data_IF_598675062711
#
_entry.id   IF_598675062711
#
_cell.length_a   1.000
_cell.length_b   1.000
_cell.length_c   1.000
_cell.angle_alpha   90.00
_cell.angle_beta   90.00
_cell.angle_gamma   90.00
#
_symmetry.space_group_name_H-M   'P 1'
#
loop_
_entity.id
_entity.type
_entity.pdbx_description
1 polymer ?
#
# COMPACT_ATOMS: atom_id res chain seq x y z
N UNK A 1 -7.70 3.64 -20.15
CA UNK A 1 -7.04 2.62 -19.28
C UNK A 1 -7.78 1.25 -19.61
N UNK A 2 -6.61 0.15 -20.33
CA UNK A 2 -7.40 -0.77 -20.67
C UNK A 2 -8.27 -1.19 -18.79
N UNK A 3 -9.44 -2.04 -18.75
CA UNK A 3 -9.86 -2.67 -17.47
C UNK A 3 -8.71 -3.91 -17.15
N UNK A 4 -7.75 -3.27 -16.31
CA UNK A 4 -6.88 -4.70 -15.95
C UNK A 4 -7.50 -5.46 -14.84
N UNK A 5 -9.15 -5.42 -14.34
CA UNK A 5 -9.87 -6.28 -14.08
C UNK A 5 -10.75 -6.33 -13.67
N UNK A 6 -12.35 -7.01 -13.43
CA UNK A 6 -13.25 -7.02 -12.56
C UNK A 6 -13.51 -7.19 -11.23
N UNK A 7 -14.37 -6.50 -10.14
CA UNK A 7 -14.13 -7.13 -9.38
C UNK A 7 -15.63 -7.79 -8.76
N UNK A 8 -15.97 -8.77 -8.77
CA UNK A 8 -17.02 -9.61 -8.21
C UNK A 8 -17.40 -9.38 -6.78
N UNK A 9 -18.79 -8.72 -6.98
CA UNK A 9 -19.42 -8.94 -5.77
C UNK A 9 -21.04 -9.34 -5.60
N UNK A 10 -21.09 -9.91 -4.47
CA UNK A 10 -21.88 -10.54 -4.49
C UNK A 10 -22.85 -10.73 -3.02
N UNK A 11 -24.15 -10.64 -2.86
CA UNK A 11 -24.88 -10.34 -1.75
C UNK A 11 -25.56 -11.06 -1.64
N UNK A 12 -25.19 -11.53 0.24
CA UNK A 12 -26.17 -13.22 0.47
C UNK A 12 -27.37 -12.64 0.74
N UNK A 13 -28.14 -13.72 0.02
CA UNK A 13 -29.63 -13.50 0.51
C UNK A 13 -30.33 -13.65 1.79
N UNK A 14 -29.39 -14.24 2.34
CA UNK A 14 -29.75 -14.21 4.23
C UNK A 14 -29.53 -13.20 4.99
N UNK A 15 -28.62 -12.87 4.77
CA UNK A 15 -28.17 -11.80 5.64
C UNK A 15 -27.87 -10.30 5.32
N UNK A 16 -28.10 -10.82 4.06
CA UNK A 16 -27.88 -9.30 2.92
C UNK A 16 -26.42 -8.41 2.95
N UNK A 17 -25.51 -9.65 3.65
CA UNK A 17 -24.03 -8.67 3.22
C UNK A 17 -23.46 -9.05 2.03
N UNK A 18 -22.74 -7.83 2.16
CA UNK A 18 -21.86 -7.88 0.79
C UNK A 18 -20.05 -8.55 0.70
N UNK A 19 -19.88 -9.98 0.00
CA UNK A 19 -18.55 -10.05 -0.60
C UNK A 19 -18.38 -9.44 -1.35
N UNK A 20 -16.85 -9.07 -1.64
CA UNK A 20 -16.59 -8.23 -2.89
C UNK A 20 -14.72 -9.03 -2.57
N UNK A 21 -14.70 -10.05 -3.96
CA UNK A 21 -13.88 -10.80 -3.79
C UNK A 21 -12.65 -9.57 -4.94
N UNK A 22 -11.59 -9.34 -4.11
CA UNK A 22 -10.64 -8.68 -4.84
C UNK A 22 -9.67 -9.73 -5.29
N UNK A 23 -8.99 -8.93 -6.60
CA UNK A 23 -7.73 -9.51 -7.40
C UNK A 23 -6.52 -8.93 -6.55
N UNK A 24 -6.10 -10.49 -6.76
CA UNK A 24 -4.06 -9.63 -5.94
C UNK A 24 -3.76 -8.76 -6.20
N UNK A 25 -4.04 -8.12 -7.34
CA UNK A 25 -3.51 -6.35 -7.74
C UNK A 25 -4.36 -5.24 -7.25
N UNK A 26 -5.33 -5.47 -6.07
CA UNK A 26 -6.15 -4.30 -5.64
C UNK A 26 -6.52 -4.57 -4.17
N UNK A 27 -6.65 -3.77 -3.53
CA UNK A 27 -6.42 -3.10 -2.72
C UNK A 27 -8.04 -2.45 -1.85
N UNK A 28 -8.91 -3.23 -1.43
CA UNK A 28 -10.50 -2.95 -1.04
C UNK A 28 -10.48 -1.30 -0.93
N UNK A 29 -11.73 -1.01 -1.71
CA UNK A 29 -11.84 0.60 -1.56
C UNK A 29 -10.48 1.38 -2.03
N UNK A 30 -9.89 0.76 -2.79
CA UNK A 30 -8.97 1.86 -3.62
C UNK A 30 -8.80 1.29 -5.25
N UNK A 31 -9.14 2.73 -5.77
CA UNK A 31 -9.19 2.62 -7.61
C UNK A 31 -7.62 2.15 -7.89
N UNK A 32 -6.50 2.25 -7.41
CA UNK A 32 -5.05 1.86 -7.99
C UNK A 32 -4.31 0.46 -7.38
N UNK A 33 -3.75 0.05 -8.10
CA UNK A 33 -2.91 -1.36 -8.29
C UNK A 33 -2.24 -1.56 -7.27
N UNK A 34 -1.95 -2.54 -6.10
CA UNK A 34 -0.91 -2.64 -5.55
C UNK A 34 0.34 -2.20 -5.94
N UNK A 35 0.79 -2.49 -6.86
CA UNK A 35 2.27 -2.17 -7.21
C UNK A 35 2.71 -0.45 -7.23
N UNK A 36 1.42 0.42 -7.80
CA UNK A 36 1.41 1.60 -7.71
C UNK A 36 1.56 2.12 -6.33
N UNK A 37 0.18 1.69 -5.63
CA UNK A 37 0.31 2.06 -4.07
C UNK A 37 1.77 2.13 -3.55
N UNK A 38 2.22 0.75 -3.63
CA UNK A 38 3.50 0.42 -2.86
C UNK A 38 5.16 1.47 -3.48
N UNK A 39 4.96 1.80 -4.57
CA UNK A 39 6.25 2.27 -5.00
C UNK A 39 5.99 4.06 -5.02
N UNK A 40 4.64 4.40 -4.87
CA UNK A 40 4.34 5.82 -4.20
C UNK A 40 4.77 5.77 -2.34
N UNK A 41 4.20 5.06 -1.54
CA UNK A 41 4.06 5.22 -0.20
C UNK A 41 5.76 4.78 -0.01
N UNK A 42 6.39 3.94 -0.90
CA UNK A 42 7.56 3.65 -0.54
C UNK A 42 8.73 4.61 -0.56
N UNK A 43 8.57 5.41 -1.59
CA UNK A 43 8.88 6.55 -2.34
C UNK A 43 9.20 8.00 -1.29
N UNK A 44 7.74 7.78 -0.83
CA UNK A 44 7.66 8.88 0.24
C UNK A 44 8.22 8.79 1.59
N UNK A 45 8.16 7.74 2.01
CA UNK A 45 8.87 6.96 3.35
C UNK A 45 10.25 6.72 3.32
N UNK A 46 10.74 6.69 2.25
CA UNK A 46 12.68 6.43 2.30
C UNK A 46 13.39 7.50 2.05
N UNK A 47 12.61 8.61 1.32
CA UNK A 47 12.88 9.80 0.67
C UNK A 47 12.21 11.37 1.87
N UNK A 48 13.27 11.82 2.90
CA UNK A 48 13.26 13.35 3.49
C UNK A 48 12.81 13.82 2.70
N UNK A 49 13.02 14.19 1.48
CA UNK A 49 13.04 15.61 0.77
C UNK A 49 11.63 15.20 0.21
N UNK A 50 11.19 13.79 0.12
CA UNK A 50 9.38 13.68 -0.93
C UNK A 50 8.24 14.23 0.08
N UNK A 51 8.03 15.24 -0.67
CA UNK A 51 6.13 15.88 -0.65
C UNK A 51 5.21 14.72 -0.98
N UNK A 52 4.17 14.78 -0.88
CA UNK A 52 2.97 14.60 -1.37
C UNK A 52 2.99 14.96 -2.88
N UNK A 53 3.19 16.34 -2.55
CA UNK A 53 2.95 17.28 -4.00
C UNK A 53 4.04 16.97 -5.16
N UNK A 54 5.24 17.12 -4.49
CA UNK A 54 6.26 16.48 -5.20
C UNK A 54 6.86 15.19 -6.10
N UNK A 55 5.89 13.94 -5.42
CA UNK A 55 5.61 12.88 -5.92
C UNK A 55 4.73 12.81 -6.81
N UNK A 56 3.74 13.21 -7.17
CA UNK A 56 3.02 13.64 -7.98
C UNK A 56 3.23 13.73 -8.99
N UNK A 57 3.94 15.42 -8.78
CA UNK A 57 4.46 16.13 -10.12
C UNK A 57 5.32 15.52 -10.78
N UNK A 58 6.50 14.75 -10.22
CA UNK A 58 7.68 13.79 -10.77
C UNK A 58 6.91 12.78 -11.32
N UNK A 59 5.84 12.22 -10.82
CA UNK A 59 5.40 11.30 -11.84
C UNK A 59 3.96 11.12 -11.56
N UNK A 60 3.40 12.11 -12.63
CA UNK A 60 1.96 12.07 -13.23
C UNK A 60 1.55 10.80 -13.40
N UNK A 61 0.47 10.79 -13.24
CA UNK A 61 -0.75 9.21 -13.44
C UNK A 61 -1.45 10.06 -14.36
N UNK A 62 -0.73 9.91 -16.36
CA UNK A 62 -2.13 10.81 -17.07
C UNK A 62 -3.34 10.44 -17.04
N UNK A 63 -4.29 11.46 -17.54
CA UNK A 63 -5.68 10.94 -17.87
C UNK A 63 -5.37 10.23 -19.39
N UNK A 64 -6.59 9.85 -19.85
CA UNK A 64 -7.11 9.13 -21.28
C UNK A 64 -7.41 10.45 -21.90
N UNK A 65 -6.52 10.70 -22.68
CA UNK A 65 -6.44 12.30 -23.90
C UNK A 65 -8.51 11.75 -24.86
N UNK A 66 -8.91 13.08 -24.20
CA UNK A 66 -10.06 13.05 -25.11
C UNK A 66 -9.59 13.54 -26.36
N UNK A 67 -9.57 13.50 -27.04
CA UNK A 67 -9.21 13.94 -28.35
C UNK A 67 -9.46 14.98 -28.76
N UNK A 68 -10.68 15.43 -28.22
CA UNK A 68 -11.54 17.29 -28.10
C UNK A 68 -11.36 18.00 -27.17
N UNK A 69 -9.97 17.90 -25.95
CA UNK A 69 -9.87 18.13 -24.93
C UNK A 69 -8.29 19.07 -25.10
N UNK A 70 -8.99 20.35 -24.77
CA UNK A 70 -7.81 21.92 -24.94
C UNK A 70 -6.85 21.79 -23.83
N UNK A 71 -7.10 20.68 -23.16
CA UNK A 71 -6.75 21.21 -21.77
C UNK A 71 -5.08 19.83 -21.89
N UNK A 72 -3.79 20.51 -22.13
CA UNK A 72 -2.73 19.38 -21.80
C UNK A 72 -2.63 18.97 -20.30
N UNK A 73 -2.69 17.56 -20.52
CA UNK A 73 -2.38 17.03 -19.13
C UNK A 73 -3.03 17.62 -17.56
N UNK A 74 -4.15 16.48 -17.52
CA UNK A 74 -4.23 17.28 -15.38
C UNK A 74 -3.82 15.98 -15.12
N UNK A 75 -2.93 15.64 -14.09
CA UNK A 75 -3.06 14.90 -13.53
C UNK A 75 -4.06 13.72 -12.58
N UNK A 76 -4.14 12.57 -13.10
CA UNK A 76 -5.51 11.93 -12.42
C UNK A 76 -5.49 11.78 -11.18
N UNK A 77 -4.50 12.16 -10.56
CA UNK A 77 -4.38 11.51 -8.56
C UNK A 77 -4.10 13.21 -8.23
N UNK A 78 -5.15 13.33 -7.05
CA UNK A 78 -4.87 14.35 -6.00
C UNK A 78 -4.10 13.75 -5.25
N UNK A 79 -2.92 14.67 -4.55
CA UNK A 79 -1.72 14.79 -3.71
C UNK A 79 -2.41 14.31 -2.29
N UNK A 80 -3.38 14.26 -1.92
CA UNK A 80 -3.93 13.87 -0.85
C UNK A 80 -4.22 11.93 -0.77
N UNK A 81 -4.23 11.68 -2.15
CA UNK A 81 -4.38 10.04 -2.45
C UNK A 81 -2.86 9.11 -1.51
N UNK A 82 -2.09 9.70 -1.82
CA UNK A 82 -1.25 9.07 -1.34
C UNK A 82 -1.19 9.36 0.61
N UNK A 83 -1.51 10.01 0.72
CA UNK A 83 -1.73 10.60 1.97
C UNK A 83 -2.20 9.31 2.55
N UNK A 84 -4.06 9.17 2.02
CA UNK A 84 -4.81 8.29 2.56
C UNK A 84 -4.10 6.61 2.05
N UNK A 85 -3.03 6.02 1.42
CA UNK A 85 -2.66 5.02 1.29
C UNK A 85 -1.68 4.94 1.77
N UNK A 86 -0.50 5.55 2.78
CA UNK A 86 0.13 5.54 3.54
C UNK A 86 -0.65 5.65 4.87
N UNK A 87 -2.25 5.83 4.99
CA UNK A 87 -2.56 5.93 5.98
C UNK A 87 -3.52 4.53 6.89
N UNK A 88 -3.38 4.24 4.92
CA UNK A 88 -4.26 2.38 4.76
C UNK A 88 -3.50 1.32 4.94
N UNK A 89 -1.83 1.44 4.60
CA UNK A 89 -0.83 0.98 4.71
C UNK A 89 -0.64 0.62 5.99
N UNK A 90 -0.50 1.85 6.83
CA UNK A 90 -0.19 2.16 8.21
C UNK A 90 -1.18 1.93 9.20
N UNK A 91 -2.03 1.24 8.80
CA UNK A 91 -3.40 0.69 9.91
C UNK A 91 -2.99 -1.34 9.65
N UNK A 92 -2.43 -1.69 8.87
CA UNK A 92 -1.92 -3.36 8.54
C UNK A 92 -1.05 -3.62 9.58
N UNK A 93 -0.70 -2.97 10.95
CA UNK A 93 0.26 -3.41 11.62
C UNK A 93 0.18 -5.11 12.16
N UNK A 94 -0.65 -5.60 11.98
CA UNK A 94 -1.29 -6.92 12.03
C UNK A 94 -0.61 -7.56 11.51
N UNK A 95 -0.69 -7.40 9.48
CA UNK A 95 0.20 -7.97 8.40
C UNK A 95 1.26 -7.63 9.11
N UNK A 96 2.28 -6.87 8.98
CA UNK A 96 3.59 -6.80 9.46
C UNK A 96 3.73 -7.62 10.51
N UNK A 97 3.12 -7.67 11.73
CA UNK A 97 3.39 -8.82 12.66
C UNK A 97 3.39 -10.63 12.01
N UNK A 98 2.39 -10.46 11.68
CA UNK A 98 2.30 -11.99 11.23
C UNK A 98 3.14 -12.16 9.68
N UNK A 99 3.45 -11.55 9.48
CA UNK A 99 4.40 -11.22 7.88
C UNK A 99 5.90 -11.66 8.62
N UNK A 100 5.93 -11.05 9.53
CA UNK A 100 7.52 -11.14 9.80
C UNK A 100 7.48 -12.18 10.88
N UNK A 101 6.91 -12.74 11.27
CA UNK A 101 6.32 -13.95 12.57
C UNK A 101 7.02 -14.80 11.66
N UNK A 102 5.91 -15.18 10.30
CA UNK A 102 6.15 -15.65 9.28
C UNK A 102 7.47 -16.40 8.63
N UNK A 103 8.47 -15.14 8.69
CA UNK A 103 9.44 -14.86 7.98
C UNK A 103 10.95 -15.54 8.75
N UNK A 104 10.40 -15.12 9.80
CA UNK A 104 11.48 -15.75 11.52
C UNK A 104 11.30 -17.38 11.57
N UNK A 105 10.00 -17.69 11.50
CA UNK A 105 9.49 -18.93 11.78
C UNK A 105 10.79 -19.74 10.41
N UNK A 106 10.68 -19.19 9.53
CA UNK A 106 10.77 -19.71 7.83
C UNK A 106 12.64 -19.95 7.57
N UNK A 107 13.49 -18.88 8.54
CA UNK A 107 14.79 -18.45 8.78
C UNK A 107 14.56 -18.38 9.48
N UNK A 108 15.04 -18.28 10.82
CA UNK A 108 15.52 -17.89 12.35
C UNK A 108 16.77 -17.18 12.45
N UNK A 109 17.71 -17.28 11.23
CA UNK A 109 18.87 -16.73 10.87
C UNK A 109 18.82 -15.33 10.53
N UNK A 110 17.58 -14.96 10.15
CA UNK A 110 17.54 -13.43 9.55
C UNK A 110 17.65 -11.96 9.97
N UNK A 111 18.55 -10.96 9.41
CA UNK A 111 17.78 -9.77 10.52
C UNK A 111 16.98 -8.59 11.18
N UNK A 112 16.04 -9.77 10.06
CA UNK A 112 14.60 -8.86 9.25
C UNK A 112 14.36 -8.01 10.56
N UNK A 113 14.45 -8.39 11.90
CA UNK A 113 13.45 -7.71 13.05
C UNK A 113 14.17 -6.61 13.55
N UNK A 114 15.69 -6.77 13.28
CA UNK A 114 16.38 -5.88 13.33
C UNK A 114 16.25 -4.61 12.70
N UNK A 115 16.60 -4.90 11.44
CA UNK A 115 16.16 -4.49 9.96
C UNK A 115 15.03 -3.29 10.28
N UNK A 116 13.87 -4.08 10.61
CA UNK A 116 12.84 -3.39 10.52
C UNK A 116 12.93 -2.94 12.03
N UNK A 117 13.35 -2.78 12.91
CA UNK A 117 13.12 -2.25 14.15
C UNK A 117 14.19 -0.59 13.76
N UNK A 118 15.19 -0.63 13.08
CA UNK A 118 16.20 -0.03 12.53
C UNK A 118 15.70 1.50 12.02
N UNK A 119 14.47 1.05 11.20
CA UNK A 119 13.82 1.98 10.14
C UNK A 119 13.57 3.09 10.85
N UNK A 120 13.93 4.11 10.19
CA UNK A 120 13.91 5.66 11.13
C UNK A 120 12.79 6.46 9.96
N UNK A 121 12.16 7.70 9.92
CA UNK A 121 10.93 7.93 9.20
C UNK A 121 12.08 9.86 9.95
N UNK A 122 12.07 10.29 8.43
CA UNK A 122 12.71 12.00 9.28
C UNK A 122 11.52 12.64 10.26
N UNK A 123 11.84 13.45 11.17
CA UNK A 123 10.90 14.26 11.81
C UNK A 123 9.93 15.31 11.22
N UNK A 124 11.10 15.84 9.80
CA UNK A 124 9.75 16.57 9.22
C UNK A 124 8.45 16.34 8.15
N UNK A 125 8.38 14.66 8.59
CA UNK A 125 7.16 14.04 7.94
C UNK A 125 6.29 13.85 9.21
N UNK A 126 6.39 14.28 10.24
CA UNK A 126 5.68 14.01 11.12
C UNK A 126 5.37 14.87 12.62
N UNK A 127 3.95 15.67 12.93
CA UNK A 127 3.69 16.71 14.05
C UNK A 127 3.13 15.66 15.01
N UNK A 128 2.78 14.45 15.04
CA UNK A 128 2.27 13.66 16.67
C UNK A 128 3.04 12.18 15.97
N UNK A 129 3.10 11.61 17.69
CA UNK A 129 3.05 10.32 17.52
C UNK A 129 2.43 8.66 16.55
N UNK A 130 1.29 9.55 17.08
CA UNK A 130 0.35 8.73 15.44
C UNK A 130 0.57 8.74 14.38
N UNK A 131 1.33 9.58 13.70
CA UNK A 131 1.44 10.06 12.43
C UNK A 131 2.75 9.97 12.50
N UNK A 132 3.49 9.43 13.08
CA UNK A 132 5.12 8.53 13.35
C UNK A 132 4.89 7.10 13.38
N UNK A 133 3.74 6.79 13.97
CA UNK A 133 3.60 5.11 14.22
C UNK A 133 2.91 4.29 12.69
N UNK A 134 2.04 5.58 11.82
CA UNK A 134 1.49 5.18 10.71
C UNK A 134 2.35 5.01 9.72
N UNK A 135 3.31 6.39 9.55
CA UNK A 135 4.29 5.77 8.53
C UNK A 135 5.67 4.62 8.88
N UNK A 136 5.88 4.78 10.34
CA UNK A 136 6.80 3.12 10.44
C UNK A 136 6.14 2.41 9.87
N UNK A 137 4.87 1.65 10.33
CA UNK A 137 4.17 0.89 9.63
C UNK A 137 4.13 0.96 8.55
N UNK A 138 3.50 1.78 8.16
CA UNK A 138 3.83 1.95 6.34
C UNK A 138 4.86 1.25 5.65
N UNK A 139 6.04 1.82 6.38
CA UNK A 139 7.97 1.60 5.98
C UNK A 139 8.00 0.72 6.09
N UNK A 140 7.74 -0.44 6.97
CA UNK A 140 8.18 -1.76 7.42
C UNK A 140 7.31 -2.85 6.42
N UNK A 141 6.19 -2.07 6.11
CA UNK A 141 5.42 -3.07 5.15
C UNK A 141 5.65 -2.91 3.75
N UNK A 142 6.00 -1.75 3.15
CA UNK A 142 6.67 -1.89 2.53
C UNK A 142 8.03 -2.25 1.75
N UNK A 143 8.73 -2.19 2.93
CA UNK A 143 10.15 -2.85 2.79
C UNK A 143 9.89 -4.53 2.98
N UNK A 144 8.81 -4.60 3.80
CA UNK A 144 8.76 -6.43 4.16
C UNK A 144 8.28 -7.28 2.45
N UNK A 145 7.03 -6.43 2.21
CA UNK A 145 6.48 -6.91 0.58
C UNK A 145 7.45 -7.99 -0.31
N UNK A 146 8.63 -7.25 -0.41
CA UNK A 146 9.02 -7.83 -1.64
C UNK A 146 9.70 -9.08 -1.09
N UNK A 147 10.35 -8.91 -0.51
CA UNK A 147 11.13 -9.78 0.85
C UNK A 147 10.70 -11.04 0.90
N UNK A 148 9.47 -10.74 1.50
CA UNK A 148 7.81 -11.97 1.44
C UNK A 148 7.68 -12.53 -0.09
N UNK A 149 7.30 -11.82 -0.83
CA UNK A 149 7.40 -12.27 -2.20
C UNK A 149 8.27 -13.75 -2.90
N UNK A 150 9.75 -12.78 -2.03
CA UNK A 150 11.21 -13.76 -2.94
C UNK A 150 11.04 -14.97 -1.69
N UNK A 151 11.09 -15.03 -0.67
CA UNK A 151 10.34 -16.21 0.41
C UNK A 151 9.61 -17.33 -0.18
N UNK A 152 8.47 -17.00 0.22
CA UNK A 152 7.45 -17.91 -0.01
C UNK A 152 7.01 -17.58 -1.44
N UNK A 153 7.06 -16.94 -2.70
CA UNK A 153 6.62 -16.72 -3.89
C UNK A 153 4.91 -16.54 -3.96
N UNK A 154 4.52 -16.31 -3.01
CA UNK A 154 3.23 -15.52 -2.67
C UNK A 154 2.99 -14.50 -2.30
N UNK A 155 2.07 -13.58 -2.69
CA UNK A 155 1.88 -11.87 -2.23
C UNK A 155 1.14 -12.10 -0.80
N UNK A 156 1.76 -10.85 -0.30
CA UNK A 156 1.44 -10.27 1.28
C UNK A 156 -0.04 -10.26 0.88
N UNK A 157 -1.16 -9.20 -0.02
CA UNK A 157 -2.24 -8.89 -0.38
C UNK A 157 -2.39 -9.82 -1.61
N UNK A 158 -3.81 -9.89 -1.68
CA UNK A 158 -4.87 -10.02 -0.16
C UNK A 158 -4.82 -11.05 1.12
N UNK A 159 -3.87 -12.28 0.84
CA UNK A 159 -3.88 -13.48 1.72
C UNK A 159 -3.88 -13.61 2.92
N UNK A 160 -2.69 -12.31 2.91
CA UNK A 160 -2.55 -12.54 4.71
C UNK A 160 -2.99 -11.07 5.22
N UNK A 161 -3.52 -10.33 4.36
CA UNK A 161 -4.44 -9.13 5.11
C UNK A 161 -5.98 -9.79 5.55
N UNK A 162 -6.21 -10.60 4.60
CA UNK A 162 -7.83 -11.29 4.64
C UNK A 162 -8.00 -11.95 6.12
N UNK A 163 -6.74 -13.08 6.55
CA UNK A 163 -6.51 -13.29 7.50
C UNK A 163 -6.02 -12.39 8.69
N UNK A 164 -5.53 -11.14 8.34
CA UNK A 164 -5.95 -10.50 9.83
C UNK A 164 -6.32 -9.51 10.62
N UNK A 165 -7.93 -9.47 9.82
CA UNK A 165 -8.68 -8.89 10.17
C UNK A 165 -9.27 -7.70 9.30
N UNK A 166 -9.04 -7.92 7.53
CA UNK A 166 -9.21 -7.04 6.80
C UNK A 166 -11.04 -7.29 6.25
N UNK A 167 -11.74 -6.32 6.66
CA UNK A 167 -13.14 -6.09 5.69
C UNK A 167 -12.93 -4.84 4.94
#
# INVERSE_FOLDING_TARGET
MPIKGLLLRWKCPGCNKTATAYPDFALPYKRYTIPTILAFSQAYVNDPTHSYRRLVDECPLPHQVDPNSKTDHEPMMEHSTIHRWITTLGGYAGVVQNATDLMVQANPTTSLCRDLAGLKISPLKYMSSKRKQILLTCFQLVTLVPLYLAQFRVPIFPKLATRAGYT
#
